data_IF_485779438723
#
_entry.id   IF_485779438723
#
_cell.length_a   1.000
_cell.length_b   1.000
_cell.length_c   1.000
_cell.angle_alpha   90.00
_cell.angle_beta   90.00
_cell.angle_gamma   90.00
#
_symmetry.space_group_name_H-M   'P 1'
#
loop_
_entity.id
_entity.type
_entity.pdbx_description
1 polymer ?
#
# COMPACT_ATOMS: atom_id res chain seq x y z
N UNK A 1 -4.59 0.53 21.77
CA UNK A 1 -4.65 0.25 22.28
C UNK A 1 -4.92 -0.59 21.55
N UNK A 2 -4.66 -0.16 21.63
CA UNK A 2 -4.48 -1.15 20.88
C UNK A 2 -4.57 -1.37 20.47
N UNK A 3 -5.00 -1.70 20.12
CA UNK A 3 -4.52 -2.45 20.00
C UNK A 3 -4.47 -3.31 19.73
N UNK A 4 -4.37 -3.29 19.39
CA UNK A 4 -3.80 -3.42 18.75
C UNK A 4 -3.78 -4.25 18.83
N UNK A 5 -3.49 -4.71 18.75
CA UNK A 5 -3.24 -5.64 19.14
C UNK A 5 -3.19 -6.39 18.26
N UNK A 6 -3.08 -6.56 18.78
CA UNK A 6 -3.07 -6.77 18.57
C UNK A 6 -2.96 -8.27 18.50
N UNK A 7 -2.95 -8.11 18.09
CA UNK A 7 -3.27 -8.80 17.80
C UNK A 7 -3.23 -9.99 17.50
N UNK A 8 -3.06 -10.58 17.30
CA UNK A 8 -2.71 -11.12 17.24
C UNK A 8 -2.81 -12.13 16.58
N UNK A 9 -2.33 -12.63 16.01
CA UNK A 9 -2.62 -13.18 15.49
C UNK A 9 -3.01 -14.31 14.59
N UNK A 10 -2.85 -14.61 14.69
CA UNK A 10 -3.01 -15.78 14.36
C UNK A 10 -3.62 -15.98 13.22
N UNK A 11 -2.94 -15.98 12.35
CA UNK A 11 -3.29 -15.79 11.74
C UNK A 11 -3.93 -16.95 10.52
N UNK A 12 -4.50 -17.29 10.37
CA UNK A 12 -4.47 -18.40 9.47
C UNK A 12 -4.50 -18.02 8.28
N UNK A 13 -4.55 -18.39 7.01
CA UNK A 13 -4.88 -18.04 6.00
C UNK A 13 -4.02 -16.88 5.32
N UNK A 14 -3.53 -16.33 6.05
CA UNK A 14 -2.63 -14.99 5.96
C UNK A 14 -1.38 -14.17 6.37
N UNK A 15 -0.80 -14.25 5.82
CA UNK A 15 0.26 -13.16 6.27
C UNK A 15 -0.01 -11.83 6.68
N UNK A 16 0.26 -11.01 7.53
CA UNK A 16 -0.25 -9.85 7.74
C UNK A 16 1.51 -9.19 7.61
N UNK A 17 1.52 -8.28 6.92
CA UNK A 17 2.84 -7.68 6.34
C UNK A 17 2.53 -6.28 6.69
N UNK A 18 3.65 -5.11 7.07
CA UNK A 18 3.57 -3.94 7.14
C UNK A 18 3.94 -3.61 5.93
N UNK A 19 3.33 -2.77 5.21
CA UNK A 19 4.05 -2.10 3.71
C UNK A 19 4.27 -0.34 4.00
N UNK A 20 4.96 0.15 3.87
CA UNK A 20 5.34 1.55 4.05
C UNK A 20 5.37 2.36 2.39
N UNK A 21 4.39 3.14 2.28
CA UNK A 21 3.73 3.83 0.81
C UNK A 21 4.74 5.25 1.35
N UNK A 22 6.02 5.72 0.66
CA UNK A 22 7.00 6.60 0.50
C UNK A 22 5.74 7.55 -1.08
N UNK A 23 5.82 9.00 -0.64
CA UNK A 23 5.72 9.61 -1.46
C UNK A 23 6.56 10.52 -2.33
N UNK A 24 6.53 11.19 -2.92
CA UNK A 24 7.72 12.17 -3.70
C UNK A 24 8.59 13.01 -2.83
N UNK A 25 7.47 13.50 -2.05
CA UNK A 25 8.17 14.51 -0.86
C UNK A 25 8.77 14.16 0.86
N UNK A 26 8.80 12.63 0.67
CA UNK A 26 9.33 11.40 1.40
C UNK A 26 8.50 11.05 2.88
N UNK A 27 7.20 11.95 3.09
CA UNK A 27 6.20 11.13 4.23
C UNK A 27 6.13 9.73 3.35
N UNK A 28 5.67 8.95 4.72
CA UNK A 28 5.61 7.62 4.71
C UNK A 28 4.49 7.44 5.38
N UNK A 29 3.82 6.86 5.06
CA UNK A 29 1.98 5.92 5.89
C UNK A 29 2.10 4.67 5.61
N UNK A 30 2.51 4.22 6.84
CA UNK A 30 2.30 2.62 6.81
C UNK A 30 0.85 2.02 6.95
N UNK A 31 1.01 0.73 6.06
CA UNK A 31 -0.29 -0.06 6.19
C UNK A 31 0.25 -1.31 6.87
N UNK A 32 -1.01 -1.77 7.68
CA UNK A 32 -0.77 -3.38 7.81
C UNK A 32 -2.19 -4.12 7.24
N UNK A 33 -1.47 -4.86 6.12
CA UNK A 33 -2.49 -6.04 5.40
C UNK A 33 -2.24 -7.02 5.44
N UNK A 34 -2.92 -8.08 4.72
CA UNK A 34 -2.32 -9.34 4.61
C UNK A 34 -1.87 -9.03 3.19
N UNK A 35 -1.08 -10.59 3.06
CA UNK A 35 -0.94 -11.02 1.59
C UNK A 35 -1.73 -11.07 0.30
N UNK A 36 -2.89 -11.45 0.57
CA UNK A 36 -3.85 -11.55 -0.38
C UNK A 36 -4.63 -9.97 -0.29
N UNK A 37 -4.34 -9.25 -0.19
CA UNK A 37 -5.02 -7.92 -0.01
C UNK A 37 -4.68 -7.69 -1.39
N UNK A 38 -5.51 -6.90 -1.63
CA UNK A 38 -5.43 -6.04 -3.41
C UNK A 38 -4.54 -4.67 -3.25
N UNK A 39 -3.62 -4.26 -3.85
CA UNK A 39 -3.55 -3.16 -3.82
C UNK A 39 -4.14 -2.02 -4.15
N UNK A 40 -5.51 -2.52 -4.89
CA UNK A 40 -6.81 -1.28 -5.08
C UNK A 40 -6.82 -1.06 -3.90
N UNK A 41 -6.99 -1.72 -2.64
CA UNK A 41 -7.78 -1.16 -1.50
C UNK A 41 -6.35 -1.00 -0.69
N UNK A 42 -5.21 -0.58 -0.45
CA UNK A 42 -4.49 -0.08 -0.18
C UNK A 42 -4.28 0.89 -0.91
N UNK A 43 -4.74 1.40 -2.11
CA UNK A 43 -4.61 2.60 -3.30
C UNK A 43 -5.83 3.54 -2.44
N UNK A 44 -6.92 2.94 -2.62
CA UNK A 44 -7.78 3.89 -1.87
C UNK A 44 -7.81 4.49 -0.57
N UNK A 45 -7.12 3.59 0.29
CA UNK A 45 -6.66 3.81 2.05
C UNK A 45 -5.93 5.05 1.78
N UNK A 46 -4.97 5.06 1.05
CA UNK A 46 -3.69 6.02 0.72
C UNK A 46 -4.26 6.99 0.70
N UNK A 47 -4.94 6.90 -0.87
CA UNK A 47 -5.91 8.51 -1.62
C UNK A 47 -6.70 8.82 -0.31
N UNK A 48 -7.50 8.44 0.60
CA UNK A 48 -8.23 8.75 1.68
C UNK A 48 -7.15 9.56 2.45
N UNK A 49 -6.63 9.21 2.71
CA UNK A 49 -5.11 9.34 3.89
C UNK A 49 -4.73 10.79 3.82
N UNK A 50 -4.22 10.96 2.30
CA UNK A 50 -3.73 11.74 1.49
C UNK A 50 -4.45 12.80 1.07
N UNK A 51 -6.17 13.14 1.05
CA UNK A 51 -6.75 13.69 0.50
C UNK A 51 -6.70 14.17 -1.50
N UNK A 52 -6.17 12.36 -1.59
CA UNK A 52 -5.86 13.08 -3.25
C UNK A 52 -6.66 12.19 -3.50
N UNK A 53 -6.41 12.26 -5.36
CA UNK A 53 -7.68 11.07 -6.13
C UNK A 53 -7.04 10.07 -6.15
N UNK A 54 -7.90 8.71 -5.78
CA UNK A 54 -6.90 7.67 -6.23
C UNK A 54 -6.37 7.29 -7.60
N UNK A 55 -7.04 7.84 -8.65
CA UNK A 55 -6.80 7.62 -10.26
C UNK A 55 -5.40 8.35 -11.06
N UNK A 56 -5.15 9.56 -9.58
CA UNK A 56 -4.14 10.12 -9.73
C UNK A 56 -2.38 9.30 -9.08
N UNK A 57 -2.84 8.79 -8.56
CA UNK A 57 -1.71 7.89 -7.99
C UNK A 57 -1.19 6.23 -8.28
N UNK A 58 -0.18 6.44 -8.53
CA UNK A 58 0.72 5.40 -8.78
C UNK A 58 1.70 4.37 -7.58
N UNK A 59 1.85 3.22 -7.93
CA UNK A 59 2.61 2.69 -6.61
C UNK A 59 3.71 1.97 -7.61
N UNK A 60 4.80 2.42 -7.82
CA UNK A 60 5.77 1.59 -8.01
C UNK A 60 6.48 0.76 -6.94
N UNK A 61 6.63 -0.80 -7.41
CA UNK A 61 7.58 -1.52 -6.17
C UNK A 61 8.90 -1.68 -7.36
N UNK A 62 10.19 -1.38 -6.94
CA UNK A 62 10.96 -1.54 -7.42
C UNK A 62 11.25 -1.38 -8.96
N UNK A 63 10.52 0.00 -9.37
CA UNK A 63 10.80 0.46 -10.18
C UNK A 63 9.43 0.15 -10.75
N UNK A 64 8.63 -0.91 -11.20
CA UNK A 64 7.75 -1.31 -11.58
C UNK A 64 6.62 -1.03 -10.84
N UNK A 65 5.39 -0.76 -11.97
CA UNK A 65 4.10 -0.47 -11.74
C UNK A 65 3.59 -1.67 -10.91
N UNK A 66 3.16 -0.90 -10.11
CA UNK A 66 2.29 -2.21 -9.40
C UNK A 66 0.37 -1.79 -9.60
N UNK A 67 -0.10 -3.25 -10.18
CA UNK A 67 -1.50 -3.35 -10.53
C UNK A 67 -2.63 -3.25 -9.11
N UNK A 68 -3.32 -2.79 -9.36
CA UNK A 68 -4.42 -2.54 -8.39
C UNK A 68 -4.89 -3.79 -7.77
N UNK A 69 -4.86 -5.14 -9.57
CA UNK A 69 -5.71 -6.35 -8.63
C UNK A 69 -4.72 -7.66 -8.45
N UNK A 70 -3.38 -6.89 -8.25
CA UNK A 70 -2.08 -7.98 -7.69
C UNK A 70 -2.58 -7.45 -6.15
N UNK A 71 -1.96 -8.34 -5.78
CA UNK A 71 -1.39 -8.57 -3.73
C UNK A 71 0.13 -8.63 -3.61
N UNK A 72 0.11 -8.20 -2.71
CA UNK A 72 1.85 -8.04 -2.11
C UNK A 72 2.16 -9.71 -1.68
N UNK A 73 1.32 -10.90 -2.01
CA UNK A 73 1.78 -12.08 -1.96
C UNK A 73 2.14 -11.95 -3.86
N UNK A 74 1.54 -11.80 -4.79
CA UNK A 74 1.82 -11.77 -6.29
C UNK A 74 2.97 -10.94 -6.50
N UNK A 75 3.38 -9.97 -5.85
CA UNK A 75 4.89 -9.84 -5.57
C UNK A 75 5.63 -10.18 -5.11
N UNK A 76 5.84 -10.83 -4.06
CA UNK A 76 6.64 -11.70 -3.17
C UNK A 76 7.38 -10.54 -2.28
N UNK A 77 6.01 -9.62 -1.85
CA UNK A 77 6.33 -8.53 -1.08
C UNK A 77 6.82 -8.87 0.90
N UNK A 78 7.52 -8.74 1.40
CA UNK A 78 7.84 -8.73 2.96
C UNK A 78 7.66 -7.75 3.84
N UNK A 79 7.57 -8.12 5.07
CA UNK A 79 7.23 -7.05 5.86
C UNK A 79 8.11 -5.84 6.04
N UNK A 80 7.62 -4.82 5.96
CA UNK A 80 8.62 -3.61 5.68
C UNK A 80 9.03 -3.23 4.25
N UNK A 81 8.46 -3.85 2.91
CA UNK A 81 8.75 -3.50 2.37
C UNK A 81 8.15 -1.84 1.80
N UNK A 82 8.97 -1.28 1.23
CA UNK A 82 8.87 -0.07 0.66
C UNK A 82 7.87 0.20 -0.62
N UNK A 83 6.38 0.65 -0.95
CA UNK A 83 6.19 0.96 -2.02
C UNK A 83 6.70 2.87 -2.39
N UNK A 84 6.80 3.12 -3.53
CA UNK A 84 7.12 4.46 -3.93
C UNK A 84 5.49 4.62 -4.79
N UNK A 85 5.07 5.86 -4.00
CA UNK A 85 3.84 6.60 -4.75
C UNK A 85 4.50 7.92 -5.40
N UNK A 86 3.31 7.95 -6.28
CA UNK A 86 3.62 8.35 -7.59
C UNK A 86 2.64 9.54 -7.98
N UNK A 87 2.41 10.64 -7.67
CA UNK A 87 1.26 11.35 -8.40
C UNK A 87 1.60 11.89 -9.61
N UNK A 88 0.47 11.07 -10.54
CA UNK A 88 0.56 11.91 -11.87
C UNK A 88 -0.49 12.91 -12.12
N UNK A 89 0.32 13.86 -12.94
CA UNK A 89 -0.77 15.39 -13.53
C UNK A 89 -1.66 14.99 -14.76
N UNK A 90 -3.23 14.39 -14.07
CA UNK A 90 -4.02 14.12 -15.07
C UNK A 90 -4.43 15.31 -15.66
N UNK A 91 -4.37 15.56 -16.76
CA UNK A 91 -5.61 16.60 -17.54
C UNK A 91 -4.87 17.82 -17.45
N UNK A 92 -4.75 17.96 -17.12
CA UNK A 92 -4.08 19.11 -16.82
C UNK A 92 -4.41 19.87 -18.20
N UNK A 93 -5.34 19.56 -18.07
CA UNK A 93 -4.71 20.23 -18.41
C UNK A 93 -5.06 20.85 -18.82
#
# INVERSE_FOLDING_TARGET
MDQSAETKPKVEGGNVINLVVKDQAGTEVHFKVKSHTKFQKIMDAYAGKRSVDVSAIRFLYDGARLDGSSTPGDQGMEDNDVIDCVLEQIGGH
#
